data_IF_146739039667
#
_entry.id   IF_146739039667
#
_cell.length_a   1.000
_cell.length_b   1.000
_cell.length_c   1.000
_cell.angle_alpha   90.00
_cell.angle_beta   90.00
_cell.angle_gamma   90.00
#
_symmetry.space_group_name_H-M   'P 1'
#
loop_
_entity.id
_entity.type
_entity.pdbx_description
1 polymer ?
#
# COMPACT_ATOMS: atom_id res chain seq x y z
N UNK A 1 9.71 -52.57 -44.31
CA UNK A 1 10.96 -52.79 -44.09
C UNK A 1 10.74 -51.41 -42.84
N UNK A 2 10.78 -50.89 -41.57
CA UNK A 2 10.68 -50.33 -40.69
C UNK A 2 9.54 -48.69 -40.89
N UNK A 3 8.54 -49.08 -39.97
CA UNK A 3 8.20 -48.17 -37.93
C UNK A 3 8.96 -47.11 -38.21
N UNK A 4 8.52 -45.86 -37.49
CA UNK A 4 7.93 -45.45 -36.38
C UNK A 4 7.32 -44.16 -36.10
N UNK A 5 6.21 -44.47 -35.34
CA UNK A 5 5.83 -43.49 -34.37
C UNK A 5 5.72 -41.57 -34.23
N UNK A 6 5.04 -41.58 -34.65
CA UNK A 6 4.20 -40.36 -33.41
C UNK A 6 5.02 -38.81 -33.46
N UNK A 7 4.17 -37.69 -33.68
CA UNK A 7 4.23 -36.19 -33.37
C UNK A 7 5.19 -36.26 -31.81
N UNK A 8 6.71 -35.39 -32.00
CA UNK A 8 6.58 -34.82 -30.27
C UNK A 8 5.65 -33.88 -29.91
N UNK A 9 5.23 -34.09 -28.67
CA UNK A 9 4.96 -33.15 -28.21
C UNK A 9 5.80 -32.25 -27.65
N UNK A 10 5.75 -31.08 -28.01
CA UNK A 10 6.92 -30.13 -27.29
C UNK A 10 5.66 -29.43 -26.01
N UNK A 11 5.96 -29.85 -25.04
CA UNK A 11 5.57 -29.73 -23.64
C UNK A 11 6.88 -28.79 -23.33
N UNK A 12 6.91 -27.52 -23.06
CA UNK A 12 7.84 -26.61 -23.17
C UNK A 12 7.05 -26.49 -21.61
N UNK A 13 7.73 -27.04 -20.52
CA UNK A 13 7.23 -26.91 -19.04
C UNK A 13 8.17 -25.28 -18.76
N UNK A 14 7.76 -24.73 -18.98
CA UNK A 14 8.35 -22.88 -18.33
C UNK A 14 8.04 -23.27 -16.56
N UNK A 15 8.41 -24.12 -16.34
CA UNK A 15 8.50 -23.88 -14.77
C UNK A 15 7.54 -23.30 -13.86
N UNK A 16 6.59 -22.98 -13.33
CA UNK A 16 5.96 -22.22 -13.05
C UNK A 16 6.35 -21.55 -11.06
N UNK A 17 7.82 -21.93 -11.29
CA UNK A 17 8.54 -21.66 -10.26
C UNK A 17 9.44 -20.67 -10.00
N UNK A 18 9.32 -19.97 -10.92
CA UNK A 18 9.51 -18.20 -11.14
C UNK A 18 7.48 -17.59 -11.00
N UNK A 19 7.56 -18.15 -9.54
CA UNK A 19 6.23 -17.69 -8.62
C UNK A 19 6.78 -16.12 -8.10
N UNK A 20 6.71 -14.92 -9.17
CA UNK A 20 6.93 -13.76 -8.66
C UNK A 20 7.36 -13.54 -6.95
N UNK A 21 8.27 -13.38 -6.51
CA UNK A 21 8.37 -13.05 -5.00
C UNK A 21 7.47 -12.01 -5.04
N UNK A 22 6.42 -12.45 -4.51
CA UNK A 22 5.53 -11.45 -4.14
C UNK A 22 5.53 -10.78 -3.12
N UNK A 23 6.38 -9.26 -3.50
CA UNK A 23 6.73 -8.43 -2.69
C UNK A 23 5.63 -7.81 -1.87
N UNK A 24 5.68 -8.68 -0.43
CA UNK A 24 4.90 -8.55 0.65
C UNK A 24 4.19 -6.91 0.88
N UNK A 25 4.99 -5.93 0.34
CA UNK A 25 4.58 -4.77 0.65
C UNK A 25 4.71 -4.13 -0.59
N UNK A 26 3.52 -3.28 -1.42
CA UNK A 26 4.13 -2.65 -2.80
C UNK A 26 5.25 -1.51 -2.58
N UNK A 27 5.85 -1.39 -3.24
CA UNK A 27 7.05 0.11 -2.87
C UNK A 27 5.72 1.21 -2.98
N UNK A 28 6.82 2.25 -2.34
CA UNK A 28 6.27 4.01 -1.99
C UNK A 28 4.97 4.36 -3.39
N UNK A 29 5.86 4.35 -4.29
CA UNK A 29 5.23 4.68 -5.55
C UNK A 29 4.52 3.74 -6.37
N UNK A 30 4.32 2.86 -6.43
CA UNK A 30 3.32 2.02 -6.42
C UNK A 30 1.79 2.60 -5.62
N UNK A 31 2.15 2.19 -4.50
CA UNK A 31 1.18 2.95 -3.06
C UNK A 31 0.88 4.35 -3.92
N UNK A 32 1.75 5.49 -4.00
CA UNK A 32 1.24 6.61 -4.54
C UNK A 32 0.38 6.49 -5.89
N UNK A 33 1.13 5.58 -6.52
CA UNK A 33 0.05 5.50 -8.13
C UNK A 33 -1.13 4.50 -8.08
N UNK A 34 -1.69 3.95 -6.89
CA UNK A 34 -2.94 3.06 -6.63
C UNK A 34 -3.86 4.16 -6.07
N UNK A 35 -3.22 4.67 -5.37
CA UNK A 35 -4.12 5.95 -4.42
C UNK A 35 -5.09 6.41 -5.39
N UNK A 36 -4.21 7.19 -7.06
CA UNK A 36 -4.99 8.04 -7.60
C UNK A 36 -5.60 7.03 -8.58
N UNK A 37 -5.78 5.69 -8.33
CA UNK A 37 -6.58 4.90 -9.27
C UNK A 37 -5.65 3.95 -10.04
N UNK A 38 -3.96 4.83 -10.30
CA UNK A 38 -3.02 4.21 -11.64
C UNK A 38 -2.70 3.11 -11.24
N UNK A 39 -2.31 2.39 -11.91
CA UNK A 39 -1.81 0.51 -11.86
C UNK A 39 -2.46 0.00 -10.32
N UNK A 40 -3.38 0.23 -10.27
CA UNK A 40 -4.09 -0.78 -9.33
C UNK A 40 -4.19 -2.43 -10.01
N UNK A 41 -2.89 -2.26 -9.09
CA UNK A 41 -2.54 -4.35 -9.00
C UNK A 41 -3.64 -5.15 -8.51
N UNK A 42 -3.01 -6.17 -8.60
CA UNK A 42 -4.00 -7.51 -7.51
C UNK A 42 -3.31 -7.39 -6.50
N UNK A 43 -2.59 -6.64 -5.84
CA UNK A 43 -1.51 -6.51 -4.45
C UNK A 43 -3.19 -5.88 -3.43
N UNK A 44 -3.38 -6.55 -2.38
CA UNK A 44 -4.94 -6.21 -1.24
C UNK A 44 -4.76 -4.85 -0.54
N UNK A 45 -2.98 -4.53 -0.90
CA UNK A 45 -2.88 -3.20 0.29
C UNK A 45 -3.16 -1.98 -1.40
N UNK A 46 -2.58 -2.31 -2.69
CA UNK A 46 -2.89 -1.50 -3.43
C UNK A 46 -4.45 -1.42 -3.79
N UNK A 47 -5.68 -2.05 -4.11
CA UNK A 47 -6.91 -1.99 -4.02
C UNK A 47 -7.61 -1.22 -2.38
N UNK A 48 -7.19 -1.40 -1.37
CA UNK A 48 -7.24 -0.62 -0.05
C UNK A 48 -6.88 0.68 -0.38
N UNK A 49 -5.21 0.99 -0.32
CA UNK A 49 -4.89 2.50 -0.81
C UNK A 49 -5.61 2.99 -1.82
N UNK A 50 -6.15 2.85 -3.14
CA UNK A 50 -7.10 3.24 -3.95
C UNK A 50 -8.20 3.38 -3.21
N UNK A 51 -9.49 2.56 -2.53
CA UNK A 51 -10.26 3.12 -2.07
C UNK A 51 -9.91 4.65 -1.19
N UNK A 52 -8.95 4.18 -0.19
CA UNK A 52 -8.80 5.73 1.08
C UNK A 52 -8.66 6.82 0.07
N UNK A 53 -7.67 6.77 -1.12
CA UNK A 53 -7.75 7.48 -1.96
C UNK A 53 -8.81 8.25 -2.73
N UNK A 54 -10.09 7.38 -3.38
CA UNK A 54 -11.35 7.56 -3.72
C UNK A 54 -11.88 8.34 -2.09
N UNK A 55 -11.78 7.91 -1.15
CA UNK A 55 -12.45 8.47 0.13
C UNK A 55 -12.20 9.70 0.71
N UNK A 56 -10.98 10.15 0.37
CA UNK A 56 -10.35 11.33 0.73
C UNK A 56 -10.63 12.37 -0.32
N UNK A 57 -10.78 12.24 -1.75
CA UNK A 57 -11.36 13.01 -2.74
C UNK A 57 -12.35 13.69 -2.50
N UNK A 58 -13.97 12.46 -1.98
CA UNK A 58 -15.13 12.66 -2.09
C UNK A 58 -14.97 13.61 -0.73
N UNK A 59 -14.40 13.20 0.58
CA UNK A 59 -14.32 14.12 1.28
C UNK A 59 -13.65 15.94 1.37
N UNK A 60 -12.82 16.10 -0.06
CA UNK A 60 -12.76 17.34 -0.26
C UNK A 60 -13.92 18.57 -0.58
N UNK A 61 -14.69 17.78 -0.93
CA UNK A 61 -16.57 17.95 -1.46
C UNK A 61 -17.53 17.36 -0.39
N UNK A 62 -17.46 16.65 0.52
CA UNK A 62 -18.69 16.72 1.12
C UNK A 62 -18.19 16.26 3.17
N UNK A 63 -19.08 15.75 3.68
CA UNK A 63 -19.12 15.78 5.10
C UNK A 63 -18.01 14.71 5.65
N UNK A 64 -17.31 15.43 6.77
CA UNK A 64 -16.04 14.90 7.13
C UNK A 64 -16.56 13.92 8.27
N UNK A 65 -17.24 13.38 8.80
CA UNK A 65 -17.93 12.28 10.02
C UNK A 65 -18.30 11.11 9.23
N UNK A 66 -18.56 10.98 8.07
CA UNK A 66 -18.82 9.53 7.42
C UNK A 66 -17.73 9.56 6.63
N UNK A 67 -16.62 10.67 6.50
CA UNK A 67 -15.42 10.05 5.45
C UNK A 67 -14.21 9.49 6.76
N UNK A 68 -14.30 9.72 7.76
CA UNK A 68 -13.72 9.02 9.73
C UNK A 68 -14.13 8.22 9.67
N UNK A 69 -15.73 7.56 9.54
CA UNK A 69 -16.10 6.20 9.65
C UNK A 69 -15.59 5.38 8.88
N UNK A 70 -15.68 5.53 7.48
CA UNK A 70 -15.37 4.85 6.35
C UNK A 70 -13.54 4.64 6.16
N UNK A 71 -12.78 5.16 6.84
CA UNK A 71 -11.15 5.04 6.76
C UNK A 71 -10.96 4.28 8.08
N UNK A 72 -11.84 4.01 9.02
CA UNK A 72 -11.29 3.72 10.14
C UNK A 72 -11.58 2.04 9.71
N UNK A 73 -12.32 1.95 8.83
CA UNK A 73 -12.66 -0.29 8.70
C UNK A 73 -11.57 0.15 7.46
N UNK A 74 -11.35 0.80 6.72
CA UNK A 74 -10.07 1.03 5.43
C UNK A 74 -9.18 0.36 6.31
N UNK A 75 -8.51 1.18 7.60
CA UNK A 75 -7.05 1.36 8.32
C UNK A 75 -7.33 -0.42 8.77
N UNK A 76 -8.77 -0.82 9.54
CA UNK A 76 -8.44 -1.99 10.01
C UNK A 76 -8.52 -3.11 9.01
N UNK A 77 -8.94 -3.25 7.19
CA UNK A 77 -8.75 -3.93 7.00
C UNK A 77 -7.30 -4.25 6.52
N UNK A 78 -6.60 -3.06 6.25
CA UNK A 78 -5.16 -3.33 5.61
C UNK A 78 -4.64 -3.16 7.38
N UNK A 79 -4.90 -3.41 8.27
CA UNK A 79 -4.09 -3.80 9.50
C UNK A 79 -4.00 -5.15 10.09
N UNK A 80 -5.47 -5.87 9.51
CA UNK A 80 -5.79 -7.09 9.27
C UNK A 80 -5.12 -8.28 8.26
N UNK A 81 -4.95 -7.40 7.35
CA UNK A 81 -3.90 -8.00 6.35
C UNK A 81 -2.65 -8.47 6.61
N UNK A 82 -2.01 -6.90 6.83
CA UNK A 82 -0.30 -7.06 7.43
C UNK A 82 -0.19 -8.17 8.59
N UNK A 83 -1.14 -8.24 9.45
CA UNK A 83 -1.18 -9.06 10.65
C UNK A 83 -1.20 -10.47 10.16
N UNK A 84 -1.84 -10.93 9.25
CA UNK A 84 -2.17 -12.37 8.54
C UNK A 84 -1.36 -12.55 7.73
N UNK A 85 -0.07 -11.73 6.70
CA UNK A 85 0.41 -11.95 6.32
C UNK A 85 2.17 -11.62 6.06
N UNK A 86 2.58 -10.77 7.28
CA UNK A 86 3.77 -10.74 7.84
C UNK A 86 4.82 -11.62 8.17
N UNK A 87 5.59 -11.45 7.84
CA UNK A 87 6.70 -12.51 8.93
C UNK A 87 7.14 -12.35 9.94
N UNK A 88 6.54 -13.55 11.01
CA UNK A 88 6.99 -13.69 12.35
C UNK A 88 7.75 -12.33 12.97
N UNK A 89 7.21 -11.40 13.87
CA UNK A 89 9.06 -10.74 13.90
C UNK A 89 10.11 -11.66 14.76
N UNK A 90 11.18 -10.62 14.76
CA UNK A 90 12.32 -11.80 15.25
C UNK A 90 12.43 -11.18 16.93
N UNK A 91 12.74 -12.23 18.44
CA UNK A 91 12.38 -12.28 19.84
C UNK A 91 12.58 -10.86 19.99
N UNK A 92 13.39 -10.44 19.58
CA UNK A 92 14.55 -8.87 19.57
C UNK A 92 14.26 -7.50 19.01
N UNK A 93 12.53 -7.69 18.19
CA UNK A 93 12.57 -6.88 17.22
C UNK A 93 11.56 -5.76 18.24
N UNK A 94 12.00 -4.34 17.58
CA UNK A 94 11.47 -3.26 18.29
C UNK A 94 9.55 -3.10 17.90
N UNK A 95 9.49 -2.71 18.92
CA UNK A 95 7.79 -2.18 18.68
C UNK A 95 7.39 -0.85 18.24
N UNK A 96 7.00 -1.14 17.10
CA UNK A 96 6.94 0.58 16.15
C UNK A 96 5.25 0.83 17.17
N UNK A 97 4.85 2.44 16.80
CA UNK A 97 4.19 3.22 17.37
C UNK A 97 3.07 3.07 17.14
N UNK A 98 2.75 2.64 16.04
CA UNK A 98 1.52 3.01 14.94
C UNK A 98 1.25 1.43 14.27
N UNK A 99 0.27 1.47 13.24
CA UNK A 99 -0.28 0.18 12.80
C UNK A 99 0.15 0.74 11.26
N UNK A 100 0.72 -0.45 10.23
CA UNK A 100 0.61 0.38 8.90
C UNK A 100 -0.26 0.96 8.49
N UNK A 101 -1.97 0.21 8.54
CA UNK A 101 -3.22 0.74 8.48
C UNK A 101 -2.28 2.87 8.36
N UNK A 102 -2.43 3.08 9.87
CA UNK A 102 -2.66 3.95 10.32
C UNK A 102 -1.62 5.46 9.06
N UNK A 103 -0.41 4.33 8.90
CA UNK A 103 0.72 4.98 7.98
C UNK A 103 -0.19 5.26 6.62
N UNK A 104 -0.50 4.65 6.04
CA UNK A 104 -1.06 4.16 4.38
C UNK A 104 -1.85 5.48 4.74
N UNK A 105 -3.08 5.43 5.93
CA UNK A 105 -4.37 6.13 5.50
C UNK A 105 -3.90 7.88 5.53
N UNK A 106 -2.47 8.05 6.47
CA UNK A 106 -2.14 9.37 6.25
C UNK A 106 -1.57 9.77 4.93
N UNK A 107 -0.72 8.54 4.22
CA UNK A 107 0.01 8.23 3.21
C UNK A 107 -0.78 9.05 1.95
N UNK A 108 -2.50 8.28 2.39
CA UNK A 108 -3.35 8.30 1.38
C UNK A 108 -4.27 10.20 1.26
N UNK A 109 -4.22 10.45 2.21
CA UNK A 109 -4.69 11.82 2.71
C UNK A 109 -3.70 12.70 2.18
N UNK A 110 -2.31 12.99 2.19
CA UNK A 110 -1.47 13.48 2.00
C UNK A 110 -1.65 13.27 0.22
N UNK A 111 -1.35 12.21 -0.40
CA UNK A 111 -1.00 12.21 -1.54
C UNK A 111 -2.52 12.88 -2.27
N UNK A 112 -3.88 12.60 -1.72
CA UNK A 112 -4.91 13.78 -2.46
C UNK A 112 -4.79 15.04 -2.07
N UNK A 113 -4.37 15.56 -0.87
CA UNK A 113 -4.27 16.77 -0.66
C UNK A 113 -2.98 17.40 -1.51
N UNK A 114 -1.86 17.03 -1.73
CA UNK A 114 -1.04 17.17 -2.40
C UNK A 114 -1.13 17.58 -4.04
N UNK A 115 -2.01 16.56 -4.23
CA UNK A 115 -2.03 16.62 -5.72
C UNK A 115 -2.97 17.37 -5.52
N UNK A 116 -4.00 17.71 -4.98
CA UNK A 116 -5.57 18.91 -5.28
C UNK A 116 -5.22 20.44 -4.85
N UNK A 117 -3.73 20.39 -4.12
CA UNK A 117 -3.06 21.96 -4.07
C UNK A 117 -2.50 21.83 -5.55
N UNK A 118 -1.89 21.13 -5.77
CA UNK A 118 -1.39 21.22 -7.42
C UNK A 118 -2.07 21.92 -8.43
N UNK A 119 -3.34 20.90 -8.48
CA UNK A 119 -4.58 21.53 -9.56
C UNK A 119 -5.35 23.18 -9.44
N UNK A 120 -5.10 23.19 -7.83
CA UNK A 120 -6.42 24.27 -7.38
C UNK A 120 -5.85 25.33 -7.23
N UNK A 121 -3.97 25.28 -7.00
CA UNK A 121 -3.26 25.93 -6.45
C UNK A 121 -2.03 27.38 -7.43
N UNK A 122 -1.81 28.73 -7.05
CA UNK A 122 -0.67 28.29 -7.92
C UNK A 122 0.94 27.37 -7.57
N UNK A 123 1.19 27.00 -8.42
CA UNK A 123 2.50 25.65 -8.56
C UNK A 123 3.56 26.55 -7.63
N UNK A 124 4.21 27.94 -7.61
CA UNK A 124 4.69 28.55 -6.92
C UNK A 124 4.75 28.73 -5.18
N UNK A 125 3.18 28.38 -4.73
CA UNK A 125 2.64 29.13 -3.70
C UNK A 125 3.78 28.28 -2.62
N UNK A 126 4.16 28.43 -2.04
CA UNK A 126 4.57 27.46 -0.20
C UNK A 126 4.08 26.43 0.26
N UNK A 127 2.73 26.83 0.01
CA UNK A 127 1.38 25.56 0.45
C UNK A 127 1.39 24.30 -0.39
N UNK A 128 1.59 24.46 -1.69
CA UNK A 128 2.10 23.22 -2.96
C UNK A 128 3.23 22.69 -2.33
N UNK A 129 4.37 23.37 -2.15
CA UNK A 129 5.72 22.86 -2.03
C UNK A 129 5.50 22.37 -0.47
N UNK A 130 4.97 22.70 0.77
CA UNK A 130 5.16 22.14 2.12
C UNK A 130 4.45 20.64 1.95
N UNK A 131 3.11 20.79 1.07
CA UNK A 131 2.36 19.40 1.06
C UNK A 131 3.24 18.26 0.09
N UNK A 132 3.63 18.92 -0.93
CA UNK A 132 4.35 17.79 -1.20
C UNK A 132 5.96 17.48 -0.84
N UNK A 133 6.52 18.37 -0.05
CA UNK A 133 7.56 17.65 0.53
C UNK A 133 6.84 16.80 2.06
N UNK A 134 5.40 17.07 2.32
CA UNK A 134 5.34 15.98 3.60
C UNK A 134 4.83 15.23 2.99
N UNK A 135 4.43 14.73 1.85
CA UNK A 135 4.52 13.49 1.07
C UNK A 135 5.25 12.54 1.29
N UNK A 136 6.44 13.28 0.57
CA UNK A 136 7.61 12.28 0.68
C UNK A 136 8.35 11.69 1.57
N UNK A 137 7.68 13.02 3.17
CA UNK A 137 8.27 11.91 4.22
C UNK A 137 7.37 10.96 4.64
N UNK A 138 6.55 11.10 4.47
CA UNK A 138 5.74 9.56 4.32
C UNK A 138 5.86 8.53 3.46
N UNK A 139 6.46 8.59 2.21
CA UNK A 139 6.88 7.49 1.40
C UNK A 139 8.10 6.75 1.77
N UNK A 140 9.04 8.04 2.74
CA UNK A 140 9.92 7.32 3.11
C UNK A 140 9.63 6.59 4.19
N UNK A 141 8.91 7.27 5.01
CA UNK A 141 8.64 6.13 6.66
C UNK A 141 7.62 5.19 6.32
N UNK A 142 7.17 5.42 5.12
CA UNK A 142 6.46 4.02 4.61
C UNK A 142 7.23 3.16 4.08
N UNK A 143 8.49 3.57 3.53
CA UNK A 143 9.35 2.15 2.76
C UNK A 143 10.00 2.15 3.74
N UNK A 144 10.98 2.73 4.61
CA UNK A 144 11.28 1.96 5.75
C UNK A 144 10.90 1.35 6.91
N UNK A 145 9.68 1.76 7.43
CA UNK A 145 8.78 0.51 8.34
C UNK A 145 8.37 -0.65 7.57
N UNK A 146 7.91 -0.84 5.99
CA UNK A 146 7.75 -2.02 5.22
C UNK A 146 9.08 -3.01 5.01
N UNK A 147 9.96 -2.14 4.86
CA UNK A 147 11.71 -2.68 4.82
C UNK A 147 11.46 -3.19 6.38
N UNK A 148 11.97 -2.73 7.29
CA UNK A 148 12.02 -3.11 8.60
C UNK A 148 11.08 -4.85 9.17
N UNK A 149 9.74 -4.06 8.61
CA UNK A 149 8.73 -5.45 8.76
C UNK A 149 9.20 -6.83 8.31
N UNK A 150 9.72 -6.37 6.82
CA UNK A 150 10.27 -7.38 5.81
C UNK A 150 11.59 -8.26 6.90
N UNK A 151 12.21 -7.14 7.24
CA UNK A 151 14.00 -7.41 7.74
C UNK A 151 13.61 -8.24 9.54
N UNK A 152 12.18 -8.31 9.56
CA UNK A 152 11.61 -8.84 10.71
C UNK A 152 12.00 -7.84 11.79
N UNK A 153 12.86 -6.65 12.02
CA UNK A 153 13.20 -5.89 12.94
C UNK A 153 12.09 -5.07 13.59
N UNK A 154 10.60 -4.69 13.06
CA UNK A 154 10.07 -4.53 13.21
C UNK A 154 8.82 -5.26 13.81
N UNK A 155 8.20 -4.79 14.67
CA UNK A 155 6.77 -5.50 15.55
C UNK A 155 5.84 -4.61 15.13
N UNK A 156 4.44 -4.64 14.46
CA UNK A 156 3.64 -3.86 14.36
C UNK A 156 2.60 -3.95 15.58
N UNK A 157 2.26 -2.90 16.41
CA UNK A 157 1.11 -3.16 17.21
C UNK A 157 -0.17 -4.22 16.53
N UNK A 158 -0.76 -4.62 17.45
CA UNK A 158 -2.21 -5.73 16.60
C UNK A 158 -3.07 -5.22 16.45
N UNK A 159 -4.08 -5.28 15.21
CA UNK A 159 -5.55 -4.34 15.06
C UNK A 159 -5.76 -4.52 15.92
N UNK A 160 -6.37 -3.18 16.75
CA UNK A 160 -7.20 -3.39 17.63
C UNK A 160 -9.14 -3.28 17.50
N UNK A 161 -9.51 -4.21 17.91
CA UNK A 161 -11.23 -5.01 17.91
C UNK A 161 -11.90 -3.84 17.45
N UNK A 162 -12.85 -3.08 16.59
CA UNK A 162 -13.58 -1.77 16.01
C UNK A 162 -14.63 -1.65 17.52
N UNK A 163 -13.95 -0.52 18.48
CA UNK A 163 -14.89 0.24 19.26
C UNK A 163 -14.83 1.26 19.13
#
# INVERSE_FOLDING_TARGET
MRALSNPVAIEGELSGTERAVAVLFPAGEAMLSAIRGHHVGVHPLTQLAHQLGLLYEHRLTGPVDECRSSSIELIFAVDLWVANHSPAPHPTATLHTETLGAVIDRLAEAQVRAYHLLMTVDPADPIVHAAWYRLAELVDGYTDLTTAVTQRARRLPAPRDRR
#
